data_IF_287984432933
#
_entry.id   IF_287984432933
#
_cell.length_a   1.000
_cell.length_b   1.000
_cell.length_c   1.000
_cell.angle_alpha   90.00
_cell.angle_beta   90.00
_cell.angle_gamma   90.00
#
_symmetry.space_group_name_H-M   'P 1'
#
loop_
_entity.id
_entity.type
_entity.pdbx_description
1 polymer ?
#
# COMPACT_ATOMS: atom_id res chain seq x y z
N UNK A 1 37.14 -14.89 -10.65
CA UNK A 1 36.19 -14.24 -10.60
C UNK A 1 35.70 -14.22 -9.38
N UNK A 2 36.05 -13.08 -8.53
CA UNK A 2 34.98 -12.99 -7.40
C UNK A 2 33.63 -12.57 -7.59
N UNK A 3 33.30 -13.38 -6.64
CA UNK A 3 31.54 -12.92 -6.01
C UNK A 3 31.36 -11.35 -6.31
N UNK A 4 30.01 -10.78 -6.08
CA UNK A 4 30.20 -9.82 -5.30
C UNK A 4 29.18 -10.06 -4.30
N UNK A 5 29.71 -10.12 -3.13
CA UNK A 5 29.20 -10.40 -1.84
C UNK A 5 28.34 -9.16 -1.36
N UNK A 6 26.79 -9.60 -1.23
CA UNK A 6 26.11 -9.03 -0.97
C UNK A 6 25.90 -8.77 0.48
N UNK A 7 26.52 -7.14 0.52
CA UNK A 7 26.23 -6.19 1.72
C UNK A 7 25.42 -6.23 2.44
N UNK A 8 25.05 -6.92 3.71
CA UNK A 8 24.31 -7.25 4.05
C UNK A 8 23.81 -5.59 5.39
N UNK A 9 23.35 -4.47 4.60
CA UNK A 9 23.65 -3.39 4.82
C UNK A 9 21.99 -3.32 6.10
N UNK A 10 22.25 -3.74 7.25
CA UNK A 10 21.20 -3.04 8.29
C UNK A 10 20.05 -2.36 7.70
N UNK A 11 18.91 -3.52 7.81
CA UNK A 11 17.32 -3.31 7.62
C UNK A 11 16.76 -2.02 8.79
N UNK A 12 17.12 -0.80 8.14
CA UNK A 12 16.52 -0.13 8.97
C UNK A 12 14.92 -0.32 9.16
N UNK A 13 14.49 0.13 10.62
CA UNK A 13 13.32 -0.38 11.19
C UNK A 13 12.00 0.00 10.86
N UNK A 14 12.44 0.43 9.24
CA UNK A 14 11.19 1.68 9.18
C UNK A 14 9.91 1.12 8.10
N UNK A 15 8.76 1.01 8.14
CA UNK A 15 7.57 0.75 6.80
C UNK A 15 7.52 1.93 6.41
N UNK A 16 7.59 1.85 5.25
CA UNK A 16 7.67 2.61 4.46
C UNK A 16 6.12 3.41 3.92
N UNK A 17 5.89 4.46 3.53
CA UNK A 17 4.32 4.95 3.54
C UNK A 17 4.21 4.96 1.82
N UNK A 18 2.70 5.37 1.22
CA UNK A 18 2.39 5.91 0.27
C UNK A 18 2.98 7.06 0.14
N UNK A 19 2.20 7.61 -1.59
CA UNK A 19 2.08 8.59 -1.96
C UNK A 19 1.50 9.81 -1.55
N UNK A 20 0.28 9.05 -0.96
CA UNK A 20 -0.58 10.24 -0.78
C UNK A 20 -1.25 9.77 0.90
N UNK A 21 -1.37 8.36 1.33
CA UNK A 21 -1.38 7.75 2.79
C UNK A 21 -0.10 7.49 3.46
N UNK A 22 -0.11 7.68 4.78
CA UNK A 22 0.74 7.51 5.65
C UNK A 22 -0.03 6.14 6.24
N UNK A 23 0.94 4.87 6.66
CA UNK A 23 1.10 3.77 6.65
C UNK A 23 0.35 3.78 8.32
N UNK A 24 -0.94 3.18 8.22
CA UNK A 24 -1.47 3.44 9.51
C UNK A 24 -0.85 2.36 10.74
N UNK A 25 -1.21 2.43 12.30
CA UNK A 25 -0.21 1.40 12.93
C UNK A 25 -0.67 0.40 13.31
N UNK A 26 -2.23 0.08 13.35
CA UNK A 26 -2.49 -1.77 12.93
C UNK A 26 -1.82 -2.02 11.47
N UNK A 27 -1.93 -1.90 10.61
CA UNK A 27 -1.00 -2.18 9.27
C UNK A 27 0.17 -2.82 9.49
N UNK A 28 1.41 -1.24 10.17
CA UNK A 28 2.27 -1.18 10.69
C UNK A 28 2.80 -2.39 11.68
N UNK A 29 2.27 -2.50 12.54
CA UNK A 29 1.96 -3.66 13.44
C UNK A 29 1.66 -4.84 12.81
N UNK A 30 1.13 -5.27 12.24
CA UNK A 30 0.85 -6.32 11.32
C UNK A 30 2.03 -6.74 10.53
N UNK A 31 2.85 -6.08 9.93
CA UNK A 31 3.79 -6.22 9.16
C UNK A 31 5.23 -6.24 9.72
N UNK A 32 5.25 -6.22 10.91
CA UNK A 32 6.56 -5.80 11.80
C UNK A 32 6.48 -7.13 12.34
N UNK A 33 5.22 -7.94 12.49
CA UNK A 33 5.32 -9.34 13.16
C UNK A 33 5.35 -10.48 11.90
N UNK A 34 5.43 -9.69 10.52
CA UNK A 34 5.67 -10.76 9.42
C UNK A 34 7.24 -10.28 8.75
N UNK A 35 8.09 -10.79 8.86
CA UNK A 35 9.17 -10.63 8.30
C UNK A 35 9.58 -10.23 6.85
N UNK A 36 8.90 -11.47 6.19
CA UNK A 36 8.94 -11.64 4.62
C UNK A 36 7.62 -10.82 4.13
N UNK A 37 6.40 -10.38 4.88
CA UNK A 37 5.54 -9.41 4.71
C UNK A 37 6.06 -8.26 4.34
N UNK A 38 6.60 -7.86 5.34
CA UNK A 38 7.48 -6.75 5.34
C UNK A 38 8.67 -6.20 4.39
N UNK A 39 9.50 -7.18 4.01
CA UNK A 39 10.03 -6.95 3.09
C UNK A 39 9.84 -6.72 1.44
N UNK A 40 8.77 -7.83 1.63
CA UNK A 40 8.26 -7.20 0.21
C UNK A 40 7.03 -6.04 0.05
N UNK A 41 6.40 -5.41 1.20
CA UNK A 41 6.10 -4.27 1.56
C UNK A 41 7.29 -3.16 1.06
N UNK A 42 8.42 -3.21 1.80
CA UNK A 42 9.52 -2.16 1.42
C UNK A 42 9.86 -2.10 0.14
N UNK A 43 9.46 -3.41 -0.71
CA UNK A 43 10.46 -3.53 -2.21
C UNK A 43 9.24 -2.84 -3.20
N UNK A 44 7.77 -2.23 -2.27
CA UNK A 44 7.09 -2.18 -3.31
C UNK A 44 6.81 -0.50 -3.83
N UNK A 45 6.71 -0.16 -4.90
CA UNK A 45 6.97 1.76 -4.92
C UNK A 45 5.96 1.95 -4.37
N UNK A 46 6.51 3.43 -4.18
CA UNK A 46 5.38 4.40 -3.07
C UNK A 46 3.76 4.17 -3.44
N UNK A 47 3.59 3.99 -5.31
CA UNK A 47 2.02 3.84 -5.69
C UNK A 47 1.03 2.89 -5.00
N UNK A 48 2.33 1.77 -5.09
CA UNK A 48 1.50 0.91 -4.89
C UNK A 48 1.73 0.11 -3.30
N UNK A 49 2.35 1.11 -2.15
CA UNK A 49 2.22 1.11 -0.73
C UNK A 49 0.59 1.63 -0.55
N UNK A 50 0.65 3.13 -1.13
CA UNK A 50 -0.70 3.78 -1.57
C UNK A 50 -1.95 2.93 -2.06
N UNK A 51 -1.61 1.93 -2.70
CA UNK A 51 -3.15 1.00 -2.83
C UNK A 51 -3.25 0.11 -1.56
N UNK A 52 -2.50 -0.39 -1.31
CA UNK A 52 -2.57 -1.28 0.39
C UNK A 52 -3.30 -0.66 1.34
N UNK A 53 -2.36 1.06 1.46
CA UNK A 53 -3.02 1.47 2.75
C UNK A 53 -4.49 1.97 2.12
N UNK A 54 -4.67 2.67 1.02
CA UNK A 54 -6.25 2.90 1.10
C UNK A 54 -7.09 1.78 0.88
N UNK A 55 -6.70 0.91 0.50
CA UNK A 55 -7.77 -0.01 0.46
C UNK A 55 -8.05 -0.42 1.79
N UNK A 56 -7.19 -0.51 3.10
CA UNK A 56 -7.44 -0.95 3.94
C UNK A 56 -7.90 -0.30 5.29
N UNK A 57 -8.09 1.18 4.75
CA UNK A 57 -7.97 2.41 5.27
C UNK A 57 -9.90 2.71 4.71
N UNK A 58 -10.22 2.15 3.54
CA UNK A 58 -11.83 2.53 3.17
C UNK A 58 -12.38 1.77 3.75
N UNK A 59 -12.27 0.88 4.60
CA UNK A 59 -12.91 -0.04 5.49
C UNK A 59 -13.07 0.51 6.82
N UNK A 60 -14.60 1.13 7.06
CA UNK A 60 -15.17 1.77 8.05
C UNK A 60 -15.32 0.63 9.43
N UNK A 61 -15.61 -0.60 9.06
CA UNK A 61 -15.54 -1.64 10.01
C UNK A 61 -14.54 -2.26 10.70
N UNK A 62 -14.29 -1.90 11.93
CA UNK A 62 -13.14 -2.31 12.53
C UNK A 62 -12.73 -4.39 12.34
N UNK A 63 -13.55 -4.89 12.07
CA UNK A 63 -13.61 -5.87 12.18
C UNK A 63 -12.86 -6.76 10.86
N UNK A 64 -13.93 -5.80 9.66
CA UNK A 64 -13.43 -5.88 8.57
C UNK A 64 -12.22 -5.37 7.60
N UNK A 65 -12.11 -4.80 8.43
CA UNK A 65 -10.59 -3.43 8.37
C UNK A 65 -9.39 -4.41 8.87
N UNK A 66 -9.92 -4.94 9.82
CA UNK A 66 -8.81 -6.49 10.84
C UNK A 66 -8.02 -7.64 9.50
N UNK A 67 -9.77 -8.11 8.95
CA UNK A 67 -9.71 -8.94 8.12
C UNK A 67 -8.47 -9.01 6.80
N UNK A 68 -8.78 -7.43 6.47
CA UNK A 68 -8.12 -6.72 4.84
C UNK A 68 -6.79 -6.79 5.59
N UNK A 69 -6.20 -6.78 6.57
CA UNK A 69 -4.97 -6.21 7.34
C UNK A 69 -4.20 -7.75 7.40
N UNK A 70 -5.09 -8.79 7.72
CA UNK A 70 -4.79 -9.91 7.48
C UNK A 70 -4.19 -10.56 5.97
N UNK A 71 -5.29 -10.09 5.10
CA UNK A 71 -5.03 -10.79 4.16
C UNK A 71 -4.16 -9.92 3.33
N UNK A 72 -3.67 -8.46 3.68
CA UNK A 72 -2.51 -8.11 3.01
C UNK A 72 -1.31 -8.79 3.27
N UNK A 73 -1.21 -9.15 4.70
CA UNK A 73 0.06 -9.63 4.78
C UNK A 73 0.11 -11.49 3.82
N UNK A 74 -0.71 -12.08 4.40
CA UNK A 74 -0.56 -13.28 3.33
C UNK A 74 -0.72 -12.79 1.84
N UNK A 75 -1.14 -11.56 1.28
CA UNK A 75 -1.24 -11.84 -0.14
C UNK A 75 0.27 -11.23 -0.68
N UNK A 76 1.25 -10.10 0.21
CA UNK A 76 2.49 -10.20 0.39
C UNK A 76 3.20 -11.12 -0.03
N UNK A 77 3.09 -12.01 0.85
CA UNK A 77 3.93 -13.22 1.41
C UNK A 77 3.82 -14.01 0.12
N UNK A 78 2.66 -14.21 -0.89
CA UNK A 78 2.28 -14.62 -2.03
C UNK A 78 3.07 -14.28 -3.41
N UNK A 79 3.89 -12.58 -2.69
CA UNK A 79 4.50 -12.14 -3.73
C UNK A 79 3.83 -10.92 -4.51
N UNK A 80 1.90 -10.98 -4.35
CA UNK A 80 1.41 -10.25 -4.96
C UNK A 80 1.47 -8.66 -4.77
N UNK A 81 2.08 -7.50 -5.36
CA UNK A 81 2.38 -6.48 -5.34
C UNK A 81 1.40 -5.34 -5.36
N UNK A 82 -0.18 -5.48 -5.52
CA UNK A 82 -1.36 -5.11 -5.15
C UNK A 82 -2.64 -5.55 -4.72
N UNK A 83 -3.57 -4.94 -4.19
CA UNK A 83 -4.57 -5.58 -3.99
C UNK A 83 -5.60 -5.92 -5.14
N UNK A 84 -5.92 -6.89 -5.16
CA UNK A 84 -6.71 -7.32 -5.91
C UNK A 84 -8.23 -6.72 -5.87
N UNK A 85 -8.88 -6.69 -7.39
CA UNK A 85 -10.07 -6.15 -7.43
C UNK A 85 -10.32 -4.85 -6.77
N UNK A 86 -9.13 -3.90 -6.65
CA UNK A 86 -8.97 -2.40 -6.23
C UNK A 86 -9.34 -1.54 -7.76
N UNK A 87 -9.90 -0.90 -7.58
CA UNK A 87 -9.94 0.57 -8.78
C UNK A 87 -9.00 1.09 -8.73
N UNK A 88 -8.32 1.16 -7.79
CA UNK A 88 -6.94 2.40 -6.98
C UNK A 88 -7.63 3.52 -6.20
N UNK A 89 -6.59 4.09 -5.77
CA UNK A 89 -6.82 5.44 -5.02
C UNK A 89 -7.29 6.49 -5.39
N UNK A 90 -8.63 6.65 -4.33
CA UNK A 90 -9.32 8.34 -5.16
C UNK A 90 -8.42 8.96 -4.87
N UNK A 91 -7.48 9.04 -3.72
CA UNK A 91 -6.92 10.41 -3.51
C UNK A 91 -5.54 10.72 -4.03
N UNK A 92 -5.20 9.69 -5.51
CA UNK A 92 -4.28 10.16 -6.38
C UNK A 92 -3.70 11.34 -6.78
N UNK A 93 -3.06 12.32 -6.57
CA UNK A 93 -2.92 13.06 -7.53
C UNK A 93 -2.03 12.94 -9.09
N UNK A 94 -1.81 11.69 -9.15
CA UNK A 94 -1.03 11.71 -10.73
C UNK A 94 -1.91 11.65 -11.15
N UNK A 95 -3.06 11.66 -11.24
CA UNK A 95 -3.86 11.51 -12.49
C UNK A 95 -5.20 12.52 -12.44
N UNK A 96 -5.30 13.81 -13.36
CA UNK A 96 -5.61 14.98 -13.70
C UNK A 96 -7.05 14.09 -13.47
N UNK A 97 -7.87 14.87 -13.09
CA UNK A 97 -9.60 14.73 -13.14
C UNK A 97 -9.91 14.50 -14.42
N UNK A 98 -10.69 13.30 -15.04
CA UNK A 98 -11.01 13.02 -16.15
C UNK A 98 -12.26 14.43 -17.02
N UNK A 99 -12.02 14.51 -18.43
CA UNK A 99 -13.00 15.00 -18.69
C UNK A 99 -14.35 14.84 -18.25
N UNK A 100 -15.14 14.00 -18.03
CA UNK A 100 -16.59 13.60 -17.86
C UNK A 100 -16.41 14.11 -16.75
N UNK A 101 -15.72 13.99 -15.40
CA UNK A 101 -15.48 14.61 -13.64
C UNK A 101 -15.50 15.86 -13.93
N UNK A 102 -14.90 16.54 -14.70
CA UNK A 102 -14.26 17.98 -14.88
C UNK A 102 -15.83 18.43 -15.77
N UNK A 103 -16.56 18.00 -16.56
CA UNK A 103 -17.53 18.29 -17.27
C UNK A 103 -18.89 18.39 -16.15
N UNK A 104 -19.07 17.18 -15.07
CA UNK A 104 -19.69 17.64 -14.03
C UNK A 104 -19.38 18.02 -12.95
N UNK A 105 -18.27 18.43 -12.52
CA UNK A 105 -18.09 19.29 -11.48
C UNK A 105 -18.51 21.00 -12.13
N UNK A 106 -18.26 21.30 -13.56
CA UNK A 106 -18.80 22.76 -14.15
C UNK A 106 -20.71 22.67 -14.35
N UNK A 107 -21.10 21.70 -13.82
CA UNK A 107 -23.01 21.92 -14.05
C UNK A 107 -23.57 21.81 -12.55
N UNK A 108 -22.59 21.88 -11.52
CA UNK A 108 -23.10 21.96 -10.29
C UNK A 108 -22.66 23.49 -10.14
N UNK A 109 -22.85 24.49 -10.80
CA UNK A 109 -22.58 25.72 -10.69
C UNK A 109 -23.71 26.61 -10.70
#
# INVERSE_FOLDING_TARGET
MPTPKRDVTKVKKDIAGGTAHATPVDLRRALNSAPVARAAWNSLTPLARNEWICWNTTVKQPKTRKRHIERTVAELQQGKRRPCCWMGCVHRADKPISPSARWVLGKIK
#
